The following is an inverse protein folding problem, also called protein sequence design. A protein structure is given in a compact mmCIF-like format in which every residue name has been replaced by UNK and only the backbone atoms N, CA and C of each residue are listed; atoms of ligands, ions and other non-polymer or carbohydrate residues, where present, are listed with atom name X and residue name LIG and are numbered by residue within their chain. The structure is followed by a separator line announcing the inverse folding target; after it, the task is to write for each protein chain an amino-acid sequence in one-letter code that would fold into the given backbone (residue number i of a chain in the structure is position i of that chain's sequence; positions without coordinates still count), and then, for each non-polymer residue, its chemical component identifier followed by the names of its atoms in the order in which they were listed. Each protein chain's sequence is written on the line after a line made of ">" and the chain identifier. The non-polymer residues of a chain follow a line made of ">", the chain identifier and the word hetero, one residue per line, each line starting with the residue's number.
data_IF_978975103938
#
_entry.id   IF_978975103938
#
_cell.length_a   1.000
_cell.length_b   1.000
_cell.length_c   1.000
_cell.angle_alpha   90.00
_cell.angle_beta   90.00
_cell.angle_gamma   90.00
#
_symmetry.space_group_name_H-M   'P 1'
#
loop_
_entity.id
_entity.type
_entity.pdbx_description
1 polymer ?
#
# COMPACT_ATOMS: atom_id res chain seq x y z
N UNK A 1 -30.96 23.66 24.69
CA UNK A 1 -31.36 23.49 23.31
C UNK A 1 -29.82 23.83 22.48
N UNK A 2 -28.63 24.74 23.00
CA UNK A 2 -27.70 24.98 23.30
C UNK A 2 -26.68 23.91 23.56
N UNK A 3 -26.79 23.05 24.23
CA UNK A 3 -25.96 22.45 25.07
C UNK A 3 -26.18 20.66 23.88
N UNK A 4 -27.15 20.10 23.61
CA UNK A 4 -26.96 19.44 22.79
C UNK A 4 -26.82 19.71 21.63
N UNK A 5 -26.57 20.80 21.06
CA UNK A 5 -26.03 21.12 19.51
C UNK A 5 -24.49 20.84 19.95
N UNK A 6 -23.83 21.54 20.71
CA UNK A 6 -22.21 21.51 21.56
C UNK A 6 -21.60 20.19 21.60
N UNK A 7 -22.80 19.13 22.22
CA UNK A 7 -22.55 17.65 21.97
C UNK A 7 -22.39 16.81 20.70
N UNK A 8 -23.26 17.46 19.57
CA UNK A 8 -23.56 16.76 18.63
C UNK A 8 -22.41 17.50 17.50
N UNK A 9 -21.58 18.47 17.45
CA UNK A 9 -20.45 19.23 17.05
C UNK A 9 -19.27 18.33 17.55
N UNK A 10 -19.02 18.12 19.15
CA UNK A 10 -18.37 17.62 19.32
C UNK A 10 -17.62 16.02 18.94
N UNK A 11 -18.90 15.44 18.66
CA UNK A 11 -18.45 14.09 18.44
C UNK A 11 -18.34 14.13 16.93
N UNK A 12 -18.86 15.27 16.26
CA UNK A 12 -18.53 15.21 14.78
C UNK A 12 -17.06 15.35 14.67
N UNK A 13 -16.72 16.00 15.58
CA UNK A 13 -15.06 16.77 15.28
C UNK A 13 -14.13 15.12 15.97
N UNK A 14 -14.48 14.53 16.77
CA UNK A 14 -13.96 13.48 17.18
C UNK A 14 -14.27 12.02 16.05
N UNK A 15 -14.94 11.89 15.29
CA UNK A 15 -14.78 10.66 14.37
C UNK A 15 -14.27 11.29 13.13
N UNK A 16 -13.69 12.75 12.60
CA UNK A 16 -12.46 13.06 12.15
C UNK A 16 -10.99 12.96 11.69
N UNK A 17 -10.64 12.47 13.22
CA UNK A 17 -9.47 12.90 13.63
C UNK A 17 -8.21 10.50 13.68
N UNK A 18 -8.21 10.50 12.31
CA UNK A 18 -7.63 9.16 12.31
C UNK A 18 -8.27 8.38 11.68
N UNK A 19 -9.13 8.34 10.96
CA UNK A 19 -9.45 8.18 9.37
C UNK A 19 -8.28 7.83 8.15
N UNK A 20 -8.06 6.18 7.77
CA UNK A 20 -7.41 6.02 6.87
C UNK A 20 -7.79 6.83 5.28
N UNK A 21 -7.35 7.32 4.62
CA UNK A 21 -7.61 8.13 3.61
C UNK A 21 -8.19 6.44 2.46
N UNK A 22 -9.15 7.11 1.85
CA UNK A 22 -9.89 5.96 0.78
C UNK A 22 -9.07 5.55 -0.17
N UNK A 23 -9.20 4.21 -0.59
CA UNK A 23 -8.47 4.10 -1.74
C UNK A 23 -8.65 4.69 -3.00
N UNK A 24 -7.72 5.24 -3.93
CA UNK A 24 -8.31 5.58 -5.10
C UNK A 24 -7.61 4.39 -6.38
N UNK A 25 -8.32 4.09 -7.36
CA UNK A 25 -8.06 3.00 -7.92
C UNK A 25 -8.62 3.24 -9.69
N UNK A 26 -7.35 3.36 -10.57
CA UNK A 26 -7.59 3.66 -11.83
C UNK A 26 -6.87 2.57 -13.07
N UNK A 27 -8.11 1.80 -13.43
CA UNK A 27 -8.00 0.44 -14.30
C UNK A 27 -8.41 0.72 -15.78
N UNK A 28 -7.40 0.64 -16.52
CA UNK A 28 -7.89 1.13 -18.03
C UNK A 28 -8.52 -0.74 -18.38
N UNK A 29 -9.39 -1.17 -19.23
CA UNK A 29 -10.10 -2.31 -19.38
C UNK A 29 -9.26 -3.29 -20.16
N UNK A 30 -7.99 -2.61 -20.84
CA UNK A 30 -6.61 -3.02 -21.72
C UNK A 30 -5.80 -3.58 -20.48
N UNK A 31 -5.89 -3.26 -19.29
CA UNK A 31 -4.97 -4.09 -18.42
C UNK A 31 -4.94 -5.53 -18.63
N UNK A 32 -6.07 -6.07 -18.74
CA UNK A 32 -6.61 -7.94 -18.46
C UNK A 32 -5.32 -8.36 -19.84
N UNK A 33 -5.17 -7.65 -20.73
CA UNK A 33 -4.50 -8.30 -21.92
C UNK A 33 -2.51 -8.63 -21.78
N UNK A 34 -2.34 -7.83 -20.87
CA UNK A 34 -0.77 -8.42 -19.84
C UNK A 34 -0.85 -9.13 -19.47
N UNK A 35 0.86 -9.92 -19.77
CA UNK A 35 1.02 -11.46 -19.51
C UNK A 35 2.06 -11.24 -18.32
N UNK A 36 3.25 -10.25 -18.35
CA UNK A 36 4.46 -10.10 -18.31
C UNK A 36 4.46 -8.79 -17.28
N UNK A 37 5.45 -8.88 -16.06
CA UNK A 37 5.33 -7.56 -15.52
C UNK A 37 6.82 -7.67 -14.97
N UNK A 38 7.30 -6.62 -15.84
CA UNK A 38 8.88 -6.08 -15.08
C UNK A 38 8.17 -5.02 -13.88
N UNK A 39 8.86 -5.66 -12.37
CA UNK A 39 9.15 -4.57 -11.20
C UNK A 39 10.03 -3.84 -11.65
N UNK A 40 10.43 -2.46 -11.25
CA UNK A 40 11.08 -1.54 -11.09
C UNK A 40 11.89 -1.83 -9.78
N UNK A 41 13.23 -1.80 -9.76
CA UNK A 41 13.85 -1.97 -8.62
C UNK A 41 13.63 -1.05 -7.36
N UNK A 42 13.31 -1.62 -5.69
CA UNK A 42 12.38 -0.94 -4.97
C UNK A 42 13.51 -0.84 -3.86
N UNK A 43 13.96 -0.01 -2.86
CA UNK A 43 14.40 -0.08 -1.58
C UNK A 43 14.01 -1.03 -0.75
N UNK A 44 14.59 -1.90 0.43
CA UNK A 44 14.06 -2.26 1.59
C UNK A 44 13.47 -1.32 2.43
N UNK A 45 12.08 -1.46 3.12
CA UNK A 45 12.20 -0.94 4.10
C UNK A 45 12.09 -1.87 5.03
N UNK A 46 12.16 -0.84 6.65
CA UNK A 46 12.57 -1.75 7.60
C UNK A 46 12.06 -1.12 8.87
N UNK A 47 11.32 -1.83 9.59
CA UNK A 47 10.29 -0.89 11.14
C UNK A 47 10.79 -1.38 11.85
N UNK A 48 11.31 -1.47 13.06
CA UNK A 48 11.27 -1.75 14.17
C UNK A 48 9.95 -1.10 15.38
N UNK A 49 9.71 -2.10 16.33
CA UNK A 49 8.59 -1.64 17.55
C UNK A 49 10.14 -1.29 18.88
N UNK A 50 9.76 -0.53 19.58
CA UNK A 50 11.15 -0.21 20.53
C UNK A 50 10.80 -1.39 21.68
N UNK A 51 12.15 -1.34 22.53
CA UNK A 51 12.03 -2.53 23.56
C UNK A 51 11.19 -1.59 25.16
N UNK A 52 10.41 -1.99 25.17
CA UNK A 52 9.96 -1.09 26.77
C UNK A 52 9.96 -2.39 27.93
N UNK A 53 10.15 -2.08 28.99
CA UNK A 53 9.62 -2.75 30.43
C UNK A 53 8.51 -1.88 30.62
N UNK A 54 7.48 -3.29 30.79
CA UNK A 54 6.18 -3.23 31.68
C UNK A 54 6.42 -3.26 33.06
N UNK A 55 6.21 -2.27 33.84
CA UNK A 55 5.80 -2.00 35.16
C UNK A 55 4.84 -3.29 35.65
N UNK A 56 4.34 -3.19 34.99
CA UNK A 56 2.84 -4.20 35.70
C UNK A 56 3.45 -5.68 35.74
N UNK A 57 4.26 -6.23 35.15
CA UNK A 57 5.09 -7.46 34.81
C UNK A 57 6.51 -7.73 35.46
N UNK A 58 7.17 -6.59 35.21
CA UNK A 58 8.47 -6.39 35.36
C UNK A 58 9.65 -7.05 34.08
N UNK A 59 8.74 -7.51 32.93
CA UNK A 59 9.34 -7.90 31.77
C UNK A 59 9.83 -6.80 31.08
N UNK A 60 11.12 -7.60 30.45
CA UNK A 60 11.62 -6.68 29.51
C UNK A 60 11.23 -7.09 27.65
N UNK A 61 9.43 -6.25 27.33
CA UNK A 61 9.16 -6.56 25.96
C UNK A 61 10.12 -5.89 24.86
N UNK A 62 11.25 -7.27 24.31
CA UNK A 62 11.33 -7.20 23.04
C UNK A 62 11.07 -6.21 21.77
N UNK A 63 11.85 -5.66 21.60
CA UNK A 63 11.28 -4.97 20.28
C UNK A 63 11.32 -5.97 18.59
N UNK A 64 10.68 -6.16 17.83
CA UNK A 64 10.87 -6.65 16.94
C UNK A 64 10.71 -5.79 15.74
N UNK A 65 11.92 -6.44 14.82
CA UNK A 65 12.32 -5.80 13.48
C UNK A 65 11.43 -6.30 12.47
N UNK A 66 11.36 -6.24 11.23
CA UNK A 66 10.70 -6.58 10.55
C UNK A 66 11.11 -5.78 9.03
N UNK A 67 11.67 -6.44 8.03
CA UNK A 67 11.69 -5.98 6.56
C UNK A 67 10.89 -6.25 6.13
N UNK A 68 10.63 -5.20 4.72
CA UNK A 68 9.71 -5.90 3.48
C UNK A 68 10.50 -4.91 2.83
N UNK A 69 10.85 -5.88 1.41
CA UNK A 69 11.16 -4.87 -0.24
C UNK A 69 9.78 -4.95 -0.96
N UNK A 70 9.55 -3.96 -1.14
CA UNK A 70 7.92 -3.60 -1.76
C UNK A 70 8.11 -4.60 -2.97
N UNK A 71 9.24 -4.72 -4.06
CA UNK A 71 9.21 -5.54 -4.92
C UNK A 71 8.80 -7.26 -5.22
N UNK A 72 9.38 -7.60 -3.61
CA UNK A 72 9.23 -8.66 -3.88
C UNK A 72 7.89 -8.97 -3.31
N UNK A 73 7.39 -8.29 -1.92
CA UNK A 73 5.78 -7.93 -2.08
C UNK A 73 4.84 -8.18 -2.83
N UNK A 74 5.48 -6.96 -3.89
CA UNK A 74 4.42 -7.33 -5.70
C UNK A 74 4.24 -8.04 -6.15
N UNK A 75 5.82 -8.75 -6.74
CA UNK A 75 5.98 -10.19 -6.96
C UNK A 75 5.06 -11.05 -6.43
N UNK A 76 5.25 -11.84 -5.27
CA UNK A 76 4.16 -12.34 -4.89
C UNK A 76 2.99 -12.49 -5.16
N UNK A 77 2.03 -11.77 -5.13
CA UNK A 77 1.02 -10.77 -5.14
C UNK A 77 0.42 -10.86 -6.44
N UNK A 78 1.14 -10.63 -7.66
CA UNK A 78 1.03 -10.82 -9.39
C UNK A 78 1.39 -12.10 -9.03
N UNK A 79 1.95 -12.99 -8.87
CA UNK A 79 2.47 -13.96 -9.18
C UNK A 79 1.21 -14.91 -9.28
N UNK A 80 0.44 -14.78 -7.89
CA UNK A 80 -0.93 -15.42 -6.99
C UNK A 80 -2.37 -14.47 -8.57
N UNK A 81 -1.76 -13.72 -9.01
CA UNK A 81 -3.06 -13.23 -9.92
C UNK A 81 -3.02 -13.72 -11.54
N UNK A 82 -1.78 -14.30 -11.82
CA UNK A 82 -0.90 -14.94 -12.98
C UNK A 82 -0.43 -14.53 -13.65
N UNK A 83 0.29 -13.37 -13.50
CA UNK A 83 1.33 -12.55 -13.88
C UNK A 83 2.26 -13.01 -13.97
N UNK A 84 3.42 -13.28 -14.88
CA UNK A 84 4.72 -13.58 -14.99
C UNK A 84 5.48 -12.76 -14.72
N UNK A 85 6.82 -12.61 -13.51
CA UNK A 85 7.26 -11.74 -13.50
C UNK A 85 8.77 -11.55 -14.41
N UNK A 86 9.18 -10.83 -14.71
CA UNK A 86 10.46 -10.85 -15.74
C UNK A 86 11.74 -10.18 -14.61
N UNK A 87 12.85 -10.55 -14.93
CA UNK A 87 13.52 -10.08 -14.31
C UNK A 87 14.33 -8.90 -15.33
N UNK A 88 14.08 -8.49 -16.35
CA UNK A 88 13.98 -7.59 -17.39
C UNK A 88 13.67 -7.00 -18.48
N UNK A 89 13.34 -6.15 -18.38
CA UNK A 89 13.10 -5.82 -19.66
C UNK A 89 13.15 -6.61 -21.02
N UNK A 90 12.32 -7.16 -21.71
CA UNK A 90 12.70 -8.63 -22.91
C UNK A 90 11.49 -7.51 -24.17
N UNK A 91 12.68 -7.08 -25.48
CA UNK A 91 12.19 -6.53 -26.49
C UNK A 91 11.17 -7.29 -27.15
N UNK A 92 11.18 -8.82 -26.84
CA UNK A 92 10.53 -9.27 -27.81
C UNK A 92 8.97 -9.57 -26.73
N UNK A 93 8.71 -8.91 -26.06
CA UNK A 93 7.31 -9.09 -25.04
C UNK A 93 7.12 -7.92 -24.48
N UNK A 94 7.47 -6.84 -24.92
CA UNK A 94 6.96 -5.10 -24.54
C UNK A 94 5.73 -5.01 -25.12
N UNK A 95 4.60 -5.72 -26.67
CA UNK A 95 3.73 -5.42 -25.91
C UNK A 95 2.42 -6.10 -25.25
N UNK A 96 3.07 -6.82 -24.49
CA UNK A 96 2.25 -7.92 -23.20
C UNK A 96 3.00 -7.25 -22.09
N UNK A 97 3.76 -6.64 -21.80
CA UNK A 97 4.45 -6.37 -20.38
C UNK A 97 4.12 -5.04 -20.04
N UNK A 98 3.93 -5.12 -18.82
CA UNK A 98 3.53 -3.89 -17.91
C UNK A 98 4.91 -3.64 -17.02
N UNK A 99 5.19 -2.56 -16.84
CA UNK A 99 6.10 -1.96 -15.90
C UNK A 99 5.56 -1.52 -14.53
N UNK A 100 5.83 -1.70 -13.50
CA UNK A 100 5.18 -1.83 -12.21
C UNK A 100 6.18 -0.70 -11.55
N UNK A 101 6.00 0.26 -11.30
CA UNK A 101 6.57 1.28 -10.04
C UNK A 101 6.01 1.39 -8.74
N UNK A 102 6.67 1.70 -7.78
CA UNK A 102 6.53 2.16 -6.40
C UNK A 102 6.55 3.45 -6.42
N UNK A 103 5.89 3.89 -5.20
CA UNK A 103 6.35 5.26 -4.44
C UNK A 103 5.52 5.23 -3.31
N UNK A 104 6.37 5.96 -2.10
CA UNK A 104 5.83 6.39 -1.12
C UNK A 104 5.40 7.83 -1.50
N UNK A 105 3.68 8.02 -0.78
CA UNK A 105 3.68 9.73 -1.34
C UNK A 105 3.41 10.41 -0.09
N UNK A 106 3.53 9.33 1.19
CA UNK A 106 3.58 10.04 2.43
C UNK A 106 3.34 9.32 3.59
N UNK A 107 3.75 9.81 4.92
CA UNK A 107 3.68 9.04 6.08
C UNK A 107 2.74 10.41 7.22
N UNK A 108 2.07 9.78 8.02
CA UNK A 108 1.28 10.89 8.79
C UNK A 108 0.80 9.75 10.67
N UNK A 109 0.88 10.84 11.19
CA UNK A 109 0.19 9.83 12.37
C UNK A 109 -1.41 10.11 12.17
N UNK A 110 -2.12 8.80 12.95
CA UNK A 110 -2.98 8.25 12.74
C UNK A 110 -3.93 7.45 13.94
N UNK A 111 -4.70 7.51 14.31
CA UNK A 111 -5.09 6.99 15.29
C UNK A 111 -5.74 7.40 16.63
N UNK A 112 -5.78 7.11 17.62
CA UNK A 112 -6.46 7.81 19.06
C UNK A 112 -4.92 8.28 19.93
N UNK A 113 -4.76 9.34 20.12
CA UNK A 113 -3.40 10.22 20.35
C UNK A 113 -2.21 10.04 19.83
N UNK A 114 -2.32 9.83 18.10
CA UNK A 114 -1.22 10.15 17.60
C UNK A 114 -0.10 8.78 17.61
N UNK A 115 -0.83 7.56 18.26
CA UNK A 115 0.13 6.27 18.70
C UNK A 115 -0.09 5.56 17.42
N UNK A 116 -0.28 5.46 16.79
CA UNK A 116 0.58 5.14 15.03
C UNK A 116 0.92 6.26 13.93
N UNK A 117 1.50 5.58 13.29
CA UNK A 117 1.79 6.17 11.64
C UNK A 117 1.25 5.35 10.71
N UNK A 118 0.66 6.29 9.66
CA UNK A 118 0.40 5.69 8.40
C UNK A 118 1.48 5.52 7.25
N UNK A 119 1.40 5.09 6.45
CA UNK A 119 2.24 5.19 5.07
C UNK A 119 1.30 5.00 4.10
N UNK A 120 1.20 6.13 2.69
CA UNK A 120 0.29 6.17 2.06
C UNK A 120 1.57 5.97 1.17
N UNK A 121 1.23 5.34 -0.32
CA UNK A 121 1.51 4.14 -1.57
C UNK A 121 0.84 4.74 -2.88
N UNK A 122 1.68 4.76 -3.41
CA UNK A 122 1.20 5.06 -4.82
C UNK A 122 2.28 3.60 -5.38
N UNK A 123 0.79 2.93 -5.93
CA UNK A 123 1.49 1.82 -7.44
C UNK A 123 0.63 2.59 -8.98
N UNK A 124 2.17 2.23 -9.64
CA UNK A 124 1.22 2.37 -11.35
C UNK A 124 2.00 1.19 -11.90
N UNK A 125 0.95 1.07 -12.88
CA UNK A 125 1.58 -0.25 -14.29
C UNK A 125 1.41 0.58 -15.80
N UNK A 126 2.36 0.60 -16.07
CA UNK A 126 2.25 1.06 -17.12
C UNK A 126 2.85 0.34 -18.56
N UNK A 127 2.23 0.65 -19.48
CA UNK A 127 2.40 -0.18 -20.98
C UNK A 127 4.28 0.14 -21.15
N UNK A 128 5.27 -1.16 -21.34
CA UNK A 128 6.40 -1.04 -21.63
C UNK A 128 7.05 -0.38 -22.88
N UNK A 129 6.35 -0.33 -23.68
CA UNK A 129 6.10 -0.72 -25.24
C UNK A 129 6.00 1.47 -25.39
N UNK A 130 4.83 1.74 -25.07
CA UNK A 130 4.25 3.12 -25.27
C UNK A 130 4.18 3.76 -24.06
N UNK A 131 4.48 3.53 -23.02
CA UNK A 131 5.14 4.26 -21.23
C UNK A 131 3.29 5.02 -20.74
N UNK A 132 2.26 4.48 -21.66
CA UNK A 132 1.20 4.56 -21.34
C UNK A 132 0.44 4.37 -19.72
N UNK A 133 0.14 4.84 -19.12
CA UNK A 133 -0.59 4.52 -17.47
C UNK A 133 -1.77 3.67 -18.13
N UNK A 134 -1.79 2.54 -17.61
CA UNK A 134 -2.86 1.71 -17.81
C UNK A 134 -3.33 1.46 -16.20
N UNK A 135 -2.79 0.99 -15.39
CA UNK A 135 -3.73 1.03 -13.76
C UNK A 135 -2.61 1.90 -12.81
N UNK A 136 -3.33 2.77 -12.00
CA UNK A 136 -2.58 3.55 -10.78
C UNK A 136 -3.63 3.06 -9.35
N UNK A 137 -3.02 2.66 -8.42
CA UNK A 137 -3.85 2.55 -6.84
C UNK A 137 -2.95 3.95 -6.36
N UNK A 138 -3.84 4.12 -5.21
CA UNK A 138 -2.90 5.13 -4.13
C UNK A 138 -3.72 4.23 -2.66
N UNK A 139 -2.97 4.10 -2.10
CA UNK A 139 -3.58 3.71 -0.54
C UNK A 139 -2.81 3.83 0.81
N UNK A 140 -3.33 3.79 1.67
CA UNK A 140 -2.99 4.19 2.97
C UNK A 140 -3.24 3.16 3.98
N UNK A 141 -2.35 2.76 4.85
CA UNK A 141 -2.73 1.69 5.81
C UNK A 141 -1.45 1.83 6.79
N UNK A 142 -1.54 1.48 8.29
CA UNK A 142 -1.58 1.26 8.94
C UNK A 142 -0.90 -0.13 9.58
N UNK A 143 0.17 -0.09 10.43
CA UNK A 143 0.69 -1.67 10.86
C UNK A 143 1.39 -1.61 12.38
N UNK A 144 1.95 -2.25 12.74
CA UNK A 144 2.72 -2.28 14.07
C UNK A 144 4.19 -1.67 14.08
N UNK A 145 4.77 -1.91 12.44
CA UNK A 145 6.20 -1.45 12.29
C UNK A 145 5.89 -0.55 10.76
N UNK A 146 6.41 -0.04 10.47
CA UNK A 146 6.74 0.87 9.23
C UNK A 146 6.68 -0.15 7.94
N UNK A 147 7.28 -1.42 8.05
CA UNK A 147 7.35 -2.55 7.33
C UNK A 147 6.06 -3.35 7.09
N UNK A 148 5.05 -3.33 8.23
CA UNK A 148 3.67 -3.31 8.00
C UNK A 148 3.02 -3.11 7.51
N UNK A 149 3.21 -1.34 7.48
CA UNK A 149 2.51 -0.31 7.04
C UNK A 149 2.38 -0.36 5.28
N UNK A 150 4.12 -0.72 5.21
CA UNK A 150 4.14 -0.51 3.61
C UNK A 150 3.25 -2.07 2.86
N UNK A 151 3.42 -3.16 3.66
CA UNK A 151 2.57 -4.53 3.38
C UNK A 151 1.57 -4.31 3.11
N UNK A 152 0.70 -3.90 4.18
CA UNK A 152 -1.13 -3.29 4.31
C UNK A 152 -1.14 -2.64 2.85
N UNK A 153 -0.43 -1.28 3.29
CA UNK A 153 -0.74 -0.22 1.58
C UNK A 153 -0.39 -1.08 0.39
N UNK A 154 0.60 -2.24 -0.04
CA UNK A 154 0.79 -2.54 -1.28
C UNK A 154 -0.35 -3.32 -1.54
N UNK A 155 -0.46 -4.55 -0.26
CA UNK A 155 -2.06 -5.31 -0.66
C UNK A 155 -3.05 -4.76 -1.01
N UNK A 156 -3.42 -3.53 -0.16
CA UNK A 156 -4.71 -2.81 -0.24
C UNK A 156 -4.91 -2.38 -1.89
N UNK A 157 -3.45 -1.69 -2.28
CA UNK A 157 -3.72 -1.30 -3.42
C UNK A 157 -3.84 -2.06 -4.77
N UNK A 158 -2.77 -3.25 -4.56
CA UNK A 158 -3.52 -3.89 -5.44
C UNK A 158 -4.74 -4.99 -5.58
N UNK A 159 -5.18 -4.96 -4.42
CA UNK A 159 -6.62 -5.54 -4.24
C UNK A 159 -7.49 -4.97 -5.23
N UNK A 160 -7.54 -3.51 -4.46
CA UNK A 160 -8.51 -2.28 -5.38
C UNK A 160 -8.11 -2.64 -6.68
N UNK A 161 -7.11 -3.15 -7.49
CA UNK A 161 -6.54 -3.00 -9.20
C UNK A 161 -7.44 -3.77 -9.07
N UNK A 162 -7.31 -4.88 -8.73
CA UNK A 162 -7.66 -6.76 -9.39
C UNK A 162 -9.43 -6.90 -8.74
N UNK A 163 -10.38 -5.82 -8.25
CA UNK A 163 -11.23 -5.79 -7.83
C UNK A 163 -12.22 -5.00 -8.95
N UNK A 164 -11.22 -4.93 -9.68
CA UNK A 164 -12.23 -3.82 -10.87
C UNK A 164 -12.90 -4.74 -11.75
N UNK A 165 -14.19 -4.82 -12.42
CA UNK A 165 -14.47 -6.02 -13.32
C UNK A 165 -13.91 -5.99 -14.51
N UNK A 166 -13.68 -7.20 -14.75
CA UNK A 166 -13.07 -7.13 -16.28
C UNK A 166 -14.07 -7.27 -17.50
N UNK A 167 -14.10 -5.98 -18.08
CA UNK A 167 -14.87 -5.46 -19.25
C UNK A 167 -14.03 -6.80 -20.29
N UNK A 168 -15.02 -7.66 -20.73
CA UNK A 168 -15.10 -8.57 -21.83
C UNK A 168 -15.39 -8.03 -23.47
#
# INVERSE_FOLDING_TARGET
>A
MMKKLFLFFAALALTACGALKPTTCSVQPTFYKYRYVYIMPTGSVTGSTSVYTSYVDNRVHGGKTKTANPADLMSGILMQKGFTILPQLDQNKLAETLVLSYGETGQRDVGFLWLSTSTSIIIQFRDAKTNDLIASAEAEDFGSTEADNVRYAIQKALDAIFAQPRYY
#
